data_IF_756609470953
#
_entry.id   IF_756609470953
#
_cell.length_a   1.000
_cell.length_b   1.000
_cell.length_c   1.000
_cell.angle_alpha   90.00
_cell.angle_beta   90.00
_cell.angle_gamma   90.00
#
_symmetry.space_group_name_H-M   'P 1'
#
loop_
_entity.id
_entity.type
_entity.pdbx_description
1 polymer ?
#
# COMPACT_ATOMS: atom_id res chain seq x y z
N UNK A 1 -7.12 -6.78 -0.66
CA UNK A 1 -7.29 -8.19 0.00
C UNK A 1 -7.90 -8.57 1.24
N UNK A 2 -9.31 -7.91 1.13
CA UNK A 2 -10.28 -7.76 2.30
C UNK A 2 -10.50 -9.14 3.07
N UNK A 3 -10.46 -10.09 2.63
CA UNK A 3 -10.61 -11.64 2.96
C UNK A 3 -9.13 -12.45 3.23
N UNK A 4 -7.92 -11.61 3.40
CA UNK A 4 -6.54 -12.47 3.95
C UNK A 4 -6.96 -12.40 5.38
N UNK A 5 -6.97 -11.30 6.14
CA UNK A 5 -6.53 -10.95 7.57
C UNK A 5 -7.67 -11.84 8.43
N UNK A 6 -8.76 -11.97 7.76
CA UNK A 6 -9.57 -13.04 8.82
C UNK A 6 -9.61 -14.60 8.01
N UNK A 7 -8.91 -14.91 7.11
CA UNK A 7 -8.64 -16.11 6.36
C UNK A 7 -7.36 -16.37 7.34
N UNK A 8 -6.69 -15.49 7.69
CA UNK A 8 -5.37 -15.61 8.44
C UNK A 8 -5.70 -15.91 9.55
N UNK A 9 -6.29 -15.21 10.40
CA UNK A 9 -6.97 -15.33 11.63
C UNK A 9 -7.97 -17.14 11.84
N UNK A 10 -8.11 -17.51 10.74
CA UNK A 10 -9.53 -18.81 10.69
C UNK A 10 -8.03 -19.63 10.76
N UNK A 11 -7.24 -20.02 9.95
CA UNK A 11 -5.96 -20.42 9.91
C UNK A 11 -4.96 -20.53 11.01
N UNK A 12 -4.47 -19.67 11.42
CA UNK A 12 -3.56 -19.12 12.64
C UNK A 12 -4.03 -18.95 14.05
N UNK A 13 -5.14 -18.98 14.31
CA UNK A 13 -6.09 -18.86 15.81
C UNK A 13 -5.74 -17.31 16.36
N UNK A 14 -4.83 -16.70 15.86
CA UNK A 14 -4.20 -15.37 16.91
C UNK A 14 -4.28 -13.86 15.91
N UNK A 15 -4.21 -13.29 16.83
CA UNK A 15 -4.60 -11.57 15.98
C UNK A 15 -2.73 -11.51 15.86
N UNK A 16 -1.77 -12.01 16.69
CA UNK A 16 -0.34 -12.10 16.36
C UNK A 16 -0.09 -12.82 15.09
N UNK A 17 -0.75 -14.06 14.85
CA UNK A 17 -0.61 -14.56 13.78
C UNK A 17 -1.06 -13.71 12.46
N UNK A 18 -2.12 -13.29 12.50
CA UNK A 18 -2.51 -12.22 11.71
C UNK A 18 -1.72 -10.67 11.72
N UNK A 19 -1.47 -10.33 12.24
CA UNK A 19 -0.02 -9.40 12.47
C UNK A 19 1.04 -10.10 11.58
N UNK A 20 1.52 -10.84 11.60
CA UNK A 20 2.72 -11.62 11.53
C UNK A 20 2.56 -12.14 9.72
N UNK A 21 1.49 -12.40 9.37
CA UNK A 21 1.21 -12.91 7.96
C UNK A 21 0.66 -11.05 7.30
N UNK A 22 0.24 -10.81 7.91
CA UNK A 22 0.21 -9.10 6.87
C UNK A 22 1.48 -8.31 6.67
N UNK A 23 1.78 -8.83 7.83
CA UNK A 23 3.59 -7.41 7.83
C UNK A 23 4.52 -8.38 6.95
N UNK A 24 4.33 -9.31 6.50
CA UNK A 24 5.29 -10.43 5.48
C UNK A 24 5.13 -9.42 4.10
N UNK A 25 4.03 -9.53 3.74
CA UNK A 25 3.98 -8.27 2.42
C UNK A 25 5.06 -7.46 2.47
N UNK A 26 4.58 -6.29 3.87
CA UNK A 26 5.61 -4.75 3.79
C UNK A 26 7.01 -5.54 3.96
N UNK A 27 7.57 -6.58 4.64
CA UNK A 27 8.85 -6.92 4.85
C UNK A 27 9.39 -7.34 3.24
N UNK A 28 8.49 -8.28 2.64
CA UNK A 28 9.54 -8.36 1.27
C UNK A 28 9.31 -6.92 0.44
N UNK A 29 8.71 -6.03 0.35
CA UNK A 29 9.05 -4.76 -0.45
C UNK A 29 9.96 -4.08 0.10
N UNK A 30 10.06 -4.03 1.94
CA UNK A 30 11.16 -3.64 2.09
C UNK A 30 12.58 -4.05 1.96
N UNK A 31 13.07 -5.20 1.94
CA UNK A 31 14.10 -5.97 1.64
C UNK A 31 14.55 -5.96 -0.01
N UNK A 32 13.35 -6.03 -0.99
CA UNK A 32 13.58 -5.96 -2.59
C UNK A 32 13.59 -4.87 -3.23
N UNK A 33 12.74 -3.58 -2.97
CA UNK A 33 12.80 -2.75 -3.61
C UNK A 33 14.07 -1.77 -3.92
N UNK A 34 15.06 -1.75 -2.84
CA UNK A 34 15.94 -1.58 -3.68
C UNK A 34 17.49 -2.43 -4.61
N UNK A 35 17.43 -3.35 -3.70
CA UNK A 35 18.48 -4.55 -4.88
C UNK A 35 17.40 -4.60 -5.65
N UNK A 36 16.26 -4.89 -6.39
CA UNK A 36 15.58 -4.63 -7.35
C UNK A 36 15.94 -3.85 -8.52
N UNK A 37 15.91 -2.16 -7.70
CA UNK A 37 16.05 -1.11 -8.16
C UNK A 37 17.60 -0.75 -9.06
N UNK A 38 18.52 -1.26 -8.80
CA UNK A 38 19.77 -2.14 -9.12
C UNK A 38 19.76 -2.71 -9.81
N UNK A 39 18.98 -3.97 -9.84
CA UNK A 39 19.04 -4.83 -10.79
C UNK A 39 18.63 -4.41 -12.06
N UNK A 40 17.64 -4.27 -12.04
CA UNK A 40 16.56 -3.28 -13.49
C UNK A 40 17.55 -2.22 -14.10
N UNK A 41 18.22 -1.09 -13.26
CA UNK A 41 19.51 -0.47 -14.09
C UNK A 41 20.71 -1.15 -14.66
N UNK A 42 20.96 -2.18 -13.72
CA UNK A 42 21.63 -2.97 -14.41
C UNK A 42 21.62 -3.94 -15.94
N UNK A 43 20.44 -4.61 -15.95
CA UNK A 43 20.24 -5.71 -16.96
C UNK A 43 19.56 -4.47 -17.89
N UNK A 44 18.93 -3.07 -18.01
CA UNK A 44 18.16 -2.16 -19.13
C UNK A 44 17.41 -2.85 -19.67
N UNK A 45 16.76 -4.28 -18.90
CA UNK A 45 15.83 -4.91 -19.34
C UNK A 45 14.40 -4.79 -18.16
N UNK A 46 13.29 -4.71 -18.53
CA UNK A 46 12.05 -4.62 -17.72
C UNK A 46 11.11 -5.63 -17.77
N UNK A 47 11.09 -6.66 -18.85
CA UNK A 47 9.89 -7.18 -19.29
C UNK A 47 10.67 -8.84 -18.39
N UNK A 48 11.95 -9.03 -18.01
CA UNK A 48 12.03 -10.13 -17.03
C UNK A 48 11.46 -10.08 -15.84
N UNK A 49 11.35 -8.77 -15.00
CA UNK A 49 11.22 -8.82 -14.03
C UNK A 49 9.67 -9.10 -13.50
N UNK A 50 9.06 -8.54 -14.87
CA UNK A 50 7.66 -8.52 -14.82
C UNK A 50 6.72 -10.02 -15.11
N UNK A 51 8.26 -10.36 -16.16
CA UNK A 51 7.55 -12.20 -15.63
C UNK A 51 7.92 -12.68 -14.40
N UNK A 52 8.56 -12.17 -13.72
CA UNK A 52 8.95 -12.88 -12.09
C UNK A 52 7.61 -12.40 -11.54
N UNK A 53 7.56 -11.22 -11.41
CA UNK A 53 6.27 -10.68 -11.01
C UNK A 53 5.13 -11.24 -10.95
N UNK A 54 4.50 -11.89 -12.38
CA UNK A 54 3.46 -12.43 -12.46
C UNK A 54 3.41 -14.05 -11.73
N UNK A 55 4.67 -14.72 -12.51
CA UNK A 55 5.48 -16.34 -11.69
C UNK A 55 5.15 -16.02 -9.96
N UNK A 56 5.71 -15.24 -9.76
CA UNK A 56 5.50 -15.06 -8.17
C UNK A 56 4.43 -14.69 -7.44
N UNK A 57 3.31 -14.09 -8.48
CA UNK A 57 1.91 -13.72 -7.82
C UNK A 57 1.33 -14.81 -7.92
N UNK A 58 1.27 -15.57 -8.88
CA UNK A 58 0.59 -16.98 -9.71
C UNK A 58 1.39 -17.99 -8.04
N UNK A 59 2.03 -18.22 -7.74
CA UNK A 59 2.89 -19.11 -7.08
C UNK A 59 2.37 -18.69 -5.54
N UNK A 60 2.22 -17.17 -5.18
CA UNK A 60 1.46 -17.16 -3.69
C UNK A 60 0.42 -17.30 -3.75
N UNK A 61 -0.33 -16.63 -4.63
CA UNK A 61 -2.15 -17.41 -4.96
C UNK A 61 -2.05 -18.80 -4.71
N UNK A 62 -1.44 -19.67 -5.47
CA UNK A 62 -1.32 -21.02 -5.19
C UNK A 62 -0.84 -21.36 -3.66
N UNK A 63 -0.21 -20.99 -3.11
CA UNK A 63 0.66 -21.22 -1.66
C UNK A 63 -0.47 -20.96 -0.71
N UNK A 64 -1.42 -19.42 -0.89
CA UNK A 64 -2.17 -19.34 -0.02
C UNK A 64 -3.55 -20.30 -0.01
N UNK A 65 -3.58 -21.08 -1.18
CA UNK A 65 -4.84 -22.10 -1.65
C UNK A 65 -4.68 -23.32 -0.51
N UNK A 66 -3.09 -23.45 -0.61
CA UNK A 66 -2.65 -24.48 0.29
C UNK A 66 -2.42 -24.72 1.51
N UNK A 67 -2.15 -23.80 1.82
CA UNK A 67 -1.98 -23.08 3.07
C UNK A 67 -2.74 -23.79 4.26
N UNK A 68 -2.27 -23.97 5.37
CA UNK A 68 -2.87 -25.11 6.49
C UNK A 68 -2.20 -24.33 8.10
N UNK A 69 -1.29 -24.11 7.75
CA UNK A 69 -0.68 -23.07 9.27
C UNK A 69 0.00 -21.25 8.38
N UNK A 70 0.44 -20.73 9.83
CA UNK A 70 0.51 -19.14 9.74
C UNK A 70 2.18 -19.23 9.14
N UNK A 71 2.97 -20.19 9.12
CA UNK A 71 4.57 -20.18 8.42
C UNK A 71 3.70 -20.41 6.81
N UNK A 72 2.96 -21.01 6.30
CA UNK A 72 2.94 -20.94 5.12
C UNK A 72 2.17 -19.94 4.48
N UNK A 73 1.16 -19.47 5.00
CA UNK A 73 0.64 -18.20 5.07
C UNK A 73 1.32 -16.89 4.81
N UNK A 74 2.82 -16.95 5.99
CA UNK A 74 3.54 -15.75 5.71
C UNK A 74 4.17 -16.04 4.61
N UNK A 75 4.69 -17.02 3.70
CA UNK A 75 5.61 -16.94 3.06
C UNK A 75 4.63 -17.12 1.89
N UNK A 76 3.76 -17.36 1.60
CA UNK A 76 3.23 -17.00 0.68
C UNK A 76 2.69 -15.64 0.31
N UNK A 77 2.35 -14.80 1.50
CA UNK A 77 1.90 -13.68 1.41
C UNK A 77 3.88 -12.53 1.28
N UNK A 78 4.49 -13.05 2.14
CA UNK A 78 6.19 -12.84 1.35
C UNK A 78 6.35 -12.52 -0.06
N UNK A 79 6.08 -13.84 -0.63
CA UNK A 79 6.12 -14.36 -2.12
C UNK A 79 5.16 -12.86 -2.46
N UNK A 80 3.89 -12.70 -2.44
CA UNK A 80 3.07 -11.69 -2.88
C UNK A 80 3.86 -10.59 -2.50
N UNK A 81 4.64 -10.20 -1.98
CA UNK A 81 5.18 -8.68 -1.37
C UNK A 81 6.22 -8.44 -2.00
N UNK A 82 6.63 -9.48 -2.95
CA UNK A 82 8.02 -10.13 -3.69
C UNK A 82 7.57 -9.52 -4.95
N UNK A 83 6.42 -10.40 -5.43
CA UNK A 83 6.05 -9.63 -6.65
C UNK A 83 5.11 -8.38 -6.95
N UNK A 84 4.84 -7.85 -5.77
CA UNK A 84 4.60 -6.25 -5.46
C UNK A 84 5.48 -5.54 -6.19
N UNK A 85 6.96 -6.17 -5.22
CA UNK A 85 8.02 -4.94 -5.59
C UNK A 85 8.26 -4.72 -6.94
N UNK A 86 8.15 -5.92 -7.96
CA UNK A 86 8.49 -5.58 -9.37
C UNK A 86 7.57 -4.40 -10.08
N UNK A 87 6.47 -4.18 -9.06
CA UNK A 87 5.59 -2.47 -9.74
C UNK A 87 6.78 -1.77 -10.54
N UNK A 88 7.58 -1.39 -9.88
CA UNK A 88 9.26 -0.26 -10.40
C UNK A 88 9.17 -0.44 -11.64
N UNK A 89 9.47 -1.67 -12.18
CA UNK A 89 9.64 -2.55 -13.90
C UNK A 89 8.44 -2.13 -14.53
N UNK A 90 7.07 -2.27 -13.74
CA UNK A 90 5.97 -1.62 -14.62
C UNK A 90 5.69 -0.48 -14.76
N UNK A 91 5.88 0.43 -13.56
CA UNK A 91 6.12 1.91 -14.03
C UNK A 91 7.36 2.46 -14.86
N UNK A 92 8.16 1.92 -15.03
CA UNK A 92 9.19 2.47 -15.91
C UNK A 92 9.06 1.80 -17.34
N UNK A 93 8.76 0.40 -17.57
CA UNK A 93 8.35 0.05 -18.52
C UNK A 93 7.02 0.64 -19.38
N UNK A 94 5.89 1.12 -18.42
CA UNK A 94 5.04 1.75 -19.16
C UNK A 94 5.15 3.37 -19.69
N UNK A 95 6.55 4.29 -18.40
CA UNK A 95 6.79 5.66 -18.92
C UNK A 95 7.23 5.35 -20.06
N UNK A 96 8.33 4.22 -20.70
CA UNK A 96 8.70 4.45 -21.98
C UNK A 96 8.48 4.69 -23.08
N UNK A 97 6.55 3.77 -22.61
CA UNK A 97 5.67 4.58 -23.98
C UNK A 97 5.32 5.81 -25.07
N UNK A 98 5.55 6.94 -23.96
CA UNK A 98 5.17 8.48 -23.65
C UNK A 98 6.64 9.14 -23.69
N UNK A 99 6.56 10.69 -24.49
CA UNK A 99 7.31 11.25 -24.83
C UNK A 99 7.82 11.90 -23.31
N UNK A 100 9.18 12.15 -22.71
CA UNK A 100 9.18 12.51 -21.65
C UNK A 100 8.53 14.01 -21.42
N UNK A 101 7.93 14.54 -22.08
CA UNK A 101 7.02 15.81 -21.72
C UNK A 101 5.81 15.33 -21.41
N UNK A 102 5.15 14.02 -21.35
CA UNK A 102 4.12 13.24 -21.19
C UNK A 102 4.42 12.07 -20.01
N UNK A 103 5.09 12.55 -19.16
CA UNK A 103 5.42 11.93 -17.98
C UNK A 103 4.94 11.96 -16.66
N UNK A 104 4.12 13.00 -16.84
CA UNK A 104 2.91 12.83 -15.28
C UNK A 104 1.82 12.57 -15.96
N UNK A 105 1.46 12.43 -17.89
CA UNK A 105 -0.32 12.02 -17.90
C UNK A 105 0.21 9.93 -18.05
N UNK A 106 1.59 9.73 -18.32
CA UNK A 106 2.17 8.27 -18.11
C UNK A 106 1.89 8.00 -16.89
N UNK A 107 2.34 8.35 -15.79
CA UNK A 107 2.10 7.97 -14.32
C UNK A 107 0.65 7.95 -13.70
N UNK A 108 -0.15 9.24 -14.15
CA UNK A 108 -1.51 9.35 -13.92
C UNK A 108 -2.50 8.10 -14.25
N UNK A 109 -2.11 7.77 -15.95
CA UNK A 109 -2.97 6.72 -16.54
C UNK A 109 -2.13 5.34 -15.54
N UNK A 110 -1.35 5.11 -15.06
CA UNK A 110 -0.69 4.06 -14.84
C UNK A 110 -1.56 3.59 -13.01
N UNK A 111 -1.41 4.88 -12.27
CA UNK A 111 -1.90 5.06 -11.41
C UNK A 111 -3.55 5.27 -11.41
N UNK A 112 -4.51 5.63 -12.10
CA UNK A 112 -5.27 5.54 -12.10
C UNK A 112 -5.96 3.91 -12.40
N UNK A 113 -5.06 3.31 -13.64
CA UNK A 113 -5.46 1.85 -14.05
C UNK A 113 -5.33 0.86 -12.76
N UNK A 114 -4.18 1.03 -12.26
CA UNK A 114 -4.02 0.64 -10.69
C UNK A 114 -5.08 0.40 -9.70
N UNK A 115 -5.36 1.72 -9.33
CA UNK A 115 -6.48 1.85 -8.54
C UNK A 115 -7.81 1.24 -8.46
N UNK A 116 -8.29 1.74 -9.87
CA UNK A 116 -9.36 1.08 -10.33
C UNK A 116 -9.35 -0.59 -10.04
N UNK A 117 -8.45 -1.02 -10.94
CA UNK A 117 -7.91 -2.80 -10.93
C UNK A 117 -8.02 -2.72 -9.21
N UNK A 118 -7.30 -2.36 -8.31
CA UNK A 118 -7.72 -2.57 -6.98
C UNK A 118 -9.44 -2.87 -6.39
N UNK A 119 -9.91 -1.76 -6.79
CA UNK A 119 -11.04 -1.67 -6.35
C UNK A 119 -12.26 -2.50 -6.82
N UNK A 120 -11.92 -2.96 -8.25
CA UNK A 120 -13.26 -3.60 -8.86
C UNK A 120 -12.60 -5.37 -8.08
N UNK A 121 -11.07 -6.04 -8.14
CA UNK A 121 -11.06 -6.99 -7.84
C UNK A 121 -11.11 -7.03 -6.25
N UNK A 122 -11.00 -6.08 -5.36
CA UNK A 122 -11.29 -6.31 -3.75
C UNK A 122 -12.85 -6.69 -3.32
N UNK A 123 -13.79 -6.05 -4.24
CA UNK A 123 -15.46 -5.75 -4.05
C UNK A 123 -15.45 -7.65 -5.00
N UNK A 124 -14.64 -7.71 -6.11
CA UNK A 124 -14.99 -9.43 -6.79
C UNK A 124 -14.53 -10.28 -5.91
N UNK A 125 -13.57 -10.35 -5.02
CA UNK A 125 -12.70 -10.74 -4.27
C UNK A 125 -13.42 -11.35 -3.12
N UNK A 126 -14.07 -10.08 -2.41
CA UNK A 126 -15.17 -10.28 -1.31
C UNK A 126 -16.51 -11.24 -1.86
N UNK A 127 -16.91 -11.07 -3.31
CA UNK A 127 -18.08 -11.28 -3.64
C UNK A 127 -17.54 -13.18 -4.21
N UNK A 128 -16.71 -13.00 -4.91
CA UNK A 128 -16.05 -15.07 -5.37
C UNK A 128 -15.95 -15.48 -3.70
N UNK A 129 -15.33 -15.01 -3.07
CA UNK A 129 -15.10 -15.53 -1.33
C UNK A 129 -16.62 -15.99 -0.80
N UNK A 130 -17.64 -15.16 -0.61
CA UNK A 130 -18.86 -15.72 -0.02
C UNK A 130 -19.35 -16.79 -0.87
N UNK A 131 -19.35 -16.86 -2.47
CA UNK A 131 -19.83 -17.84 -3.20
C UNK A 131 -18.81 -19.29 -3.46
N UNK A 132 -17.78 -19.25 -3.16
CA UNK A 132 -17.23 -20.47 -3.50
C UNK A 132 -15.84 -20.58 -2.31
N UNK A 133 -16.10 -20.00 -0.81
CA UNK A 133 -15.45 -20.24 0.17
C UNK A 133 -14.04 -19.16 0.27
N UNK A 134 -13.30 -19.21 1.13
CA UNK A 134 -11.83 -18.36 1.43
C UNK A 134 -10.89 -18.97 -0.26
N UNK A 135 -10.84 -19.51 -0.70
CA UNK A 135 -9.53 -20.18 -1.65
C UNK A 135 -10.48 -19.96 -3.14
N UNK A 136 -11.65 -19.30 -3.24
CA UNK A 136 -12.21 -18.62 -4.73
C UNK A 136 -11.32 -17.88 -4.79
N UNK A 137 -11.13 -16.58 -4.13
CA UNK A 137 -10.48 -15.71 -5.00
C UNK A 137 -8.91 -15.54 -5.34
N UNK A 138 -8.26 -16.51 -4.23
CA UNK A 138 -6.86 -16.97 -4.87
C UNK A 138 -6.71 -17.74 -5.59
N UNK A 139 -7.89 -18.97 -6.38
CA UNK A 139 -7.77 -19.37 -7.72
C UNK A 139 -8.02 -18.38 -8.62
N UNK A 140 -8.66 -17.21 -8.73
CA UNK A 140 -9.21 -16.20 -9.84
C UNK A 140 -7.53 -15.42 -9.61
N UNK A 141 -7.00 -15.21 -8.57
CA UNK A 141 -5.73 -14.34 -8.70
C UNK A 141 -4.58 -15.17 -9.11
N UNK A 142 -4.44 -16.81 -9.48
CA UNK A 142 -3.83 -17.15 -9.87
C UNK A 142 -4.15 -17.07 -11.45
N UNK A 143 -5.23 -17.71 -11.77
CA UNK A 143 -6.06 -17.01 -13.11
C UNK A 143 -5.47 -15.99 -13.70
N UNK A 144 -5.42 -14.83 -13.01
CA UNK A 144 -4.81 -13.76 -13.33
C UNK A 144 -3.44 -13.34 -13.19
N UNK A 145 -2.86 -14.05 -12.70
CA UNK A 145 -1.38 -14.17 -13.13
C UNK A 145 -0.76 -14.94 -14.43
N UNK A 146 -1.75 -16.12 -14.45
CA UNK A 146 -1.60 -16.44 -15.69
C UNK A 146 -1.65 -15.62 -16.72
N UNK A 147 -3.14 -15.39 -17.04
CA UNK A 147 -3.38 -14.38 -18.15
C UNK A 147 -2.57 -12.92 -18.38
N UNK A 148 -1.75 -12.58 -16.96
CA UNK A 148 -0.96 -11.27 -17.09
C UNK A 148 -0.02 -11.74 -17.45
N UNK A 149 1.04 -12.65 -17.17
CA UNK A 149 1.81 -13.50 -17.68
C UNK A 149 1.68 -13.60 -19.40
N UNK A 150 0.86 -14.21 -19.72
CA UNK A 150 0.70 -14.66 -21.08
C UNK A 150 0.82 -13.00 -21.67
N UNK A 151 -0.26 -12.15 -21.71
CA UNK A 151 -0.43 -11.15 -22.14
C UNK A 151 1.23 -9.71 -22.53
N UNK A 152 1.97 -10.24 -21.05
CA UNK A 152 2.84 -9.64 -20.94
C UNK A 152 4.05 -10.36 -21.94
N UNK A 153 3.91 -10.99 -22.81
CA UNK A 153 4.88 -11.83 -23.64
C UNK A 153 4.68 -11.24 -24.99
N UNK A 154 3.14 -10.69 -25.53
CA UNK A 154 2.84 -9.75 -26.79
C UNK A 154 4.03 -8.28 -26.52
N UNK A 155 3.83 -7.82 -25.13
CA UNK A 155 4.12 -6.21 -25.15
C UNK A 155 5.66 -6.28 -25.82
N UNK A 156 5.55 -5.45 -26.26
CA UNK A 156 7.12 -4.83 -27.27
C UNK A 156 8.03 -4.42 -25.86
N UNK A 157 9.30 -4.93 -26.01
CA UNK A 157 10.12 -3.66 -24.47
C UNK A 157 10.24 -2.51 -25.44
N UNK A 158 9.84 -1.62 -25.29
CA UNK A 158 10.76 -0.07 -25.23
C UNK A 158 11.91 -0.36 -24.19
N UNK A 159 13.62 -0.14 -24.64
CA UNK A 159 14.59 0.17 -24.18
C UNK A 159 14.94 1.71 -23.65
N UNK A 160 14.58 2.25 -22.34
CA UNK A 160 14.92 3.79 -22.33
C UNK A 160 16.55 4.04 -23.09
N UNK A 161 16.23 4.98 -23.65
CA UNK A 161 17.78 5.76 -23.48
C UNK A 161 18.56 6.40 -22.42
N UNK A 162 19.46 5.70 -21.98
CA UNK A 162 20.43 5.37 -20.69
C UNK A 162 19.55 6.33 -19.69
N UNK A 163 19.31 5.22 -18.99
CA UNK A 163 19.28 5.96 -17.16
C UNK A 163 20.11 6.08 -16.45
N UNK A 164 20.10 6.91 -15.71
CA UNK A 164 21.11 7.50 -14.69
C UNK A 164 20.70 6.48 -14.16
N UNK A 165 22.13 5.34 -13.65
CA UNK A 165 22.60 4.54 -12.64
C UNK A 165 22.20 4.91 -11.48
N UNK A 166 21.06 4.30 -11.06
CA UNK A 166 20.78 4.90 -8.58
C UNK A 166 22.35 4.48 -8.17
N UNK A 167 22.88 5.27 -7.76
CA UNK A 167 23.89 5.13 -7.11
C UNK A 167 23.65 4.95 -5.95
N UNK A 168 24.43 3.65 -5.11
CA UNK A 168 23.81 3.81 -3.54
C UNK A 168 24.82 4.59 -2.75
N UNK A 169 25.53 5.61 -3.01
CA UNK A 169 26.36 6.56 -2.59
C UNK A 169 24.95 7.60 -2.85
N UNK A 170 24.50 7.98 -3.96
CA UNK A 170 23.56 8.96 -3.91
C UNK A 170 22.17 8.88 -3.27
N UNK A 171 21.79 8.11 -2.59
CA UNK A 171 20.76 6.88 -1.85
C UNK A 171 20.81 7.52 -0.36
N UNK A 172 21.80 7.30 -0.30
CA UNK A 172 22.89 7.49 1.21
C UNK A 172 22.84 8.70 1.62
N UNK A 173 23.54 9.25 0.61
CA UNK A 173 23.45 11.36 0.48
C UNK A 173 21.83 11.59 0.87
N UNK A 174 20.97 11.21 0.21
CA UNK A 174 19.62 11.40 0.10
C UNK A 174 19.09 10.85 1.64
N UNK A 175 19.52 10.21 2.11
CA UNK A 175 19.07 9.83 3.66
C UNK A 175 19.46 10.85 4.66
N UNK A 176 20.53 11.76 4.28
CA UNK A 176 20.93 13.32 5.00
C UNK A 176 19.99 14.38 5.06
N UNK A 177 18.71 14.68 3.83
CA UNK A 177 18.11 15.50 3.33
C UNK A 177 16.97 15.39 4.68
N UNK A 178 16.94 16.75 5.59
CA UNK A 178 16.10 16.83 6.54
C UNK A 178 14.04 16.93 6.40
N UNK A 179 14.21 17.18 5.10
CA UNK A 179 13.11 17.17 4.40
C UNK A 179 12.05 15.84 4.00
N UNK A 180 12.84 15.30 3.21
CA UNK A 180 13.23 14.04 2.67
C UNK A 180 12.77 13.04 3.92
N UNK A 181 13.77 13.34 4.93
CA UNK A 181 13.39 12.36 6.00
C UNK A 181 11.95 12.12 7.15
N UNK A 182 11.69 13.52 7.19
CA UNK A 182 10.26 14.19 8.27
C UNK A 182 9.33 13.67 6.82
N UNK A 183 9.19 13.46 5.72
CA UNK A 183 8.13 13.30 4.98
C UNK A 183 8.40 12.01 4.89
N UNK A 184 9.46 11.07 4.98
CA UNK A 184 9.25 9.63 4.73
C UNK A 184 8.93 9.36 6.47
N UNK A 185 8.99 9.84 7.54
CA UNK A 185 8.55 9.53 8.60
C UNK A 185 7.12 9.62 8.77
N UNK A 186 6.45 10.67 8.16
CA UNK A 186 5.08 10.57 7.94
C UNK A 186 4.44 9.61 7.38
N UNK A 187 4.65 9.34 6.26
CA UNK A 187 4.62 8.60 5.54
C UNK A 187 4.76 6.42 5.81
N UNK A 188 6.14 6.92 7.17
CA UNK A 188 5.85 5.43 7.80
C UNK A 188 4.51 5.57 8.67
N UNK A 189 4.57 6.87 9.46
CA UNK A 189 2.98 6.56 10.48
C UNK A 189 1.63 6.36 9.30
N UNK A 190 1.87 7.01 8.86
CA UNK A 190 0.43 6.64 7.30
C UNK A 190 0.30 5.07 7.04
N UNK A 191 1.34 4.62 6.71
CA UNK A 191 1.25 3.16 6.39
C UNK A 191 1.40 2.47 7.29
N UNK A 192 1.96 2.89 8.69
CA UNK A 192 1.50 1.82 9.73
C UNK A 192 0.03 2.11 9.91
N UNK A 193 -0.86 3.19 10.30
CA UNK A 193 -2.07 3.12 10.14
C UNK A 193 -2.84 2.29 8.94
N UNK A 194 -2.62 2.45 7.65
CA UNK A 194 -3.22 1.90 6.53
C UNK A 194 -3.61 0.20 6.56
N UNK A 195 -2.14 -0.43 7.17
CA UNK A 195 -1.88 -1.73 7.12
C UNK A 195 -2.12 -2.45 8.17
N UNK A 196 -2.19 -1.68 9.54
CA UNK A 196 -2.32 -2.29 10.66
C UNK A 196 -3.72 -2.40 10.48
N UNK A 197 -4.78 -0.94 10.12
CA UNK A 197 -6.24 -1.11 10.27
C UNK A 197 -7.00 -1.32 9.04
N UNK A 198 -7.20 -0.74 8.11
CA UNK A 198 -7.74 -0.62 6.49
C UNK A 198 -7.63 -2.18 6.46
N UNK A 199 -6.12 -2.32 5.83
CA UNK A 199 -5.57 -3.97 5.16
C UNK A 199 -5.71 -4.97 5.98
N UNK A 200 -5.56 -4.96 7.45
CA UNK A 200 -5.52 -5.61 8.71
C UNK A 200 -6.57 -5.90 9.30
N UNK A 201 -6.37 -5.57 10.02
CA UNK A 201 -7.32 -5.52 11.81
C UNK A 201 -8.86 -4.58 11.60
N UNK A 202 -9.43 -4.39 10.32
CA UNK A 202 -10.74 -3.39 9.76
C UNK A 202 -11.50 -4.67 9.36
N UNK A 203 -11.51 -5.02 8.94
CA UNK A 203 -12.31 -6.78 7.73
C UNK A 203 -12.68 -7.81 9.16
N UNK A 204 -11.23 -7.98 10.35
CA UNK A 204 -11.63 -8.67 11.29
C UNK A 204 -12.70 -8.22 12.07
N UNK A 205 -12.57 -7.22 12.94
CA UNK A 205 -13.57 -6.10 13.30
C UNK A 205 -14.93 -6.18 12.84
N UNK A 206 -15.17 -5.81 11.57
CA UNK A 206 -16.56 -6.15 10.63
C UNK A 206 -16.86 -7.45 10.49
N UNK A 207 -16.08 -8.75 10.39
CA UNK A 207 -16.87 -9.55 11.05
C UNK A 207 -17.15 -9.89 12.40
N UNK A 208 -16.61 -9.53 13.43
CA UNK A 208 -17.06 -9.74 15.00
C UNK A 208 -18.47 -8.99 15.41
N UNK A 209 -18.66 -7.47 14.16
CA UNK A 209 -20.09 -7.01 13.81
C UNK A 209 -20.76 -7.87 13.43
N UNK A 210 -20.83 -8.80 12.23
CA UNK A 210 -21.64 -9.30 11.34
C UNK A 210 -21.46 -9.43 10.07
N UNK A 211 -20.80 -8.57 9.59
CA UNK A 211 -20.15 -8.89 8.10
C UNK A 211 -19.83 -9.77 7.50
N UNK A 212 -20.81 -10.03 6.44
CA UNK A 212 -20.62 -11.28 5.30
C UNK A 212 -18.62 -10.78 4.66
N UNK A 213 -18.21 -12.32 4.09
CA UNK A 213 -17.45 -11.82 3.34
C UNK A 213 -17.39 -10.91 1.74
N UNK A 214 -18.73 -10.77 1.25
CA UNK A 214 -18.93 -9.97 0.15
C UNK A 214 -18.69 -8.11 0.94
N UNK A 215 -19.83 -8.32 2.44
CA UNK A 215 -19.58 -6.87 2.60
C UNK A 215 -17.92 -6.18 3.30
N UNK A 216 -17.19 -7.67 3.16
CA UNK A 216 -15.50 -6.75 3.45
C UNK A 216 -15.24 -6.40 2.03
N UNK A 217 -15.54 -7.05 0.96
CA UNK A 217 -15.53 -6.27 -0.08
C UNK A 217 -15.66 -4.49 0.01
N UNK A 218 -17.39 -4.62 -0.15
CA UNK A 218 -17.48 -3.09 0.10
C UNK A 218 -16.86 -2.25 0.39
N UNK A 219 -16.42 -2.28 1.93
CA UNK A 219 -16.06 -2.02 2.65
C UNK A 219 -14.57 -1.34 2.34
N UNK A 220 -13.76 -2.06 1.84
CA UNK A 220 -12.49 -1.83 1.32
C UNK A 220 -12.98 -0.62 -0.07
N UNK A 221 -13.87 -1.25 -0.68
CA UNK A 221 -14.14 -0.64 -2.21
C UNK A 221 -14.61 0.94 -1.66
N UNK A 222 -15.03 0.74 -0.47
CA UNK A 222 -15.94 2.29 0.04
C UNK A 222 -14.40 3.24 0.50
N UNK A 223 -13.65 2.73 0.77
CA UNK A 223 -12.18 3.50 1.58
C UNK A 223 -11.33 3.43 0.17
N UNK A 224 -11.39 2.37 -0.31
CA UNK A 224 -10.27 3.16 -1.96
C UNK A 224 -11.11 4.07 -3.18
N UNK A 225 -11.99 4.11 -3.66
CA UNK A 225 -12.98 4.96 -3.91
C UNK A 225 -13.35 6.46 -3.15
N UNK A 226 -13.04 6.60 -1.73
CA UNK A 226 -13.14 7.52 -1.21
C UNK A 226 -11.84 8.09 -1.35
N UNK A 227 -10.89 7.56 -1.23
CA UNK A 227 -9.55 7.56 -1.54
C UNK A 227 -9.47 8.03 -2.72
N UNK A 228 -9.62 7.56 -3.71
CA UNK A 228 -9.43 7.97 -5.43
C UNK A 228 -9.82 9.23 -5.57
N UNK A 229 -11.30 9.55 -4.99
CA UNK A 229 -11.87 10.65 -4.94
C UNK A 229 -11.04 11.83 -4.37
N UNK A 230 -11.09 11.63 -3.28
CA UNK A 230 -9.98 12.80 -2.48
C UNK A 230 -8.36 13.06 -2.62
N UNK A 231 -8.05 12.04 -3.69
CA UNK A 231 -6.74 12.23 -4.04
C UNK A 231 -6.75 13.38 -5.26
N UNK A 232 -7.29 13.42 -5.79
CA UNK A 232 -7.53 14.21 -7.09
C UNK A 232 -7.99 15.78 -6.61
N UNK A 233 -8.21 15.90 -5.22
CA UNK A 233 -9.13 17.28 -5.05
C UNK A 233 -7.65 17.32 -4.49
N UNK A 234 -6.92 16.67 -3.74
CA UNK A 234 -5.40 17.19 -2.64
C UNK A 234 -5.04 18.09 -3.65
N UNK A 235 -4.71 17.46 -5.03
CA UNK A 235 -4.03 18.14 -5.98
C UNK A 235 -4.15 19.54 -6.59
N UNK A 236 -5.75 19.82 -6.38
CA UNK A 236 -6.51 21.01 -6.70
C UNK A 236 -6.41 22.14 -5.60
N UNK A 237 -6.41 21.66 -4.80
CA UNK A 237 -6.62 22.47 -2.94
C UNK A 237 -4.96 22.76 -2.99
N UNK A 238 -4.05 21.48 -2.86
CA UNK A 238 -2.92 22.36 -2.22
C UNK A 238 -1.69 22.89 -3.58
N UNK A 239 -1.88 24.04 -3.85
CA UNK A 239 -1.44 25.07 -4.53
C UNK A 239 -0.26 25.25 -4.51
N UNK A 240 -0.21 25.63 -2.76
CA UNK A 240 0.77 26.73 -1.84
C UNK A 240 0.95 26.25 -1.07
N UNK A 241 2.36 26.05 -0.61
CA UNK A 241 2.83 26.00 1.08
C UNK A 241 1.67 25.56 1.94
N UNK A 242 1.45 26.73 2.29
CA UNK A 242 0.43 26.46 3.61
C UNK A 242 -0.93 25.78 3.33
N UNK A 243 -1.18 26.18 2.13
CA UNK A 243 -2.06 25.01 2.11
C UNK A 243 -2.04 23.66 1.72
N UNK A 244 -0.80 23.02 1.30
CA UNK A 244 -0.24 21.53 1.72
C UNK A 244 -0.13 21.13 2.76
N UNK A 245 0.46 22.42 4.09
CA UNK A 245 0.44 21.78 5.05
C UNK A 245 -0.72 22.00 6.11
N UNK A 246 -2.02 22.79 5.66
CA UNK A 246 -3.61 22.48 6.11
C UNK A 246 -4.19 20.98 5.52
N UNK A 247 -4.04 21.04 4.33
CA UNK A 247 -4.60 19.95 3.53
C UNK A 247 -3.90 18.55 4.00
N UNK A 248 -2.36 18.65 4.57
CA UNK A 248 -2.04 17.46 5.24
C UNK A 248 -2.45 16.74 6.33
N UNK A 249 -2.53 18.04 7.25
CA UNK A 249 -2.84 17.97 8.93
C UNK A 249 -4.09 17.57 8.73
N UNK A 250 -5.40 18.50 8.47
CA UNK A 250 -6.69 18.20 8.06
C UNK A 250 -6.97 16.39 7.80
N UNK A 251 -5.86 15.89 6.83
CA UNK A 251 -5.93 14.97 6.53
C UNK A 251 -5.33 13.42 7.26
N UNK A 252 -4.42 14.07 8.12
CA UNK A 252 -4.21 13.21 9.11
C UNK A 252 -5.38 12.90 10.41
N UNK A 253 -6.28 14.49 10.64
CA UNK A 253 -7.20 14.73 11.69
C UNK A 253 -8.21 13.70 10.92
N UNK A 254 -8.65 13.59 9.88
CA UNK A 254 -9.51 12.78 9.25
C UNK A 254 -9.45 11.43 9.67
N UNK A 255 -7.75 10.83 9.42
CA UNK A 255 -7.74 9.14 9.45
C UNK A 255 -7.79 8.35 10.97
N UNK A 256 -6.88 9.90 12.06
CA UNK A 256 -7.30 9.70 13.36
C UNK A 256 -8.79 9.69 14.02
N UNK A 257 -9.75 10.63 13.32
CA UNK A 257 -11.19 10.89 13.64
C UNK A 257 -11.60 9.97 13.29
N UNK A 258 -11.52 9.13 11.96
CA UNK A 258 -12.26 7.88 11.59
C UNK A 258 -11.80 6.62 12.49
N UNK A 259 -10.54 6.23 12.87
CA UNK A 259 -9.88 5.13 13.72
C UNK A 259 -10.37 5.20 14.64
N UNK A 260 -10.27 6.21 15.40
CA UNK A 260 -10.49 6.34 17.17
C UNK A 260 -11.97 5.54 17.65
N UNK A 261 -13.36 5.98 16.63
CA UNK A 261 -14.04 5.56 17.13
C UNK A 261 -14.74 4.09 16.98
N UNK A 262 -13.91 3.68 16.19
CA UNK A 262 -14.24 2.23 15.59
C UNK A 262 -14.11 1.01 16.32
N UNK A 263 -13.64 1.40 17.86
CA UNK A 263 -14.06 0.10 18.77
C UNK A 263 -15.25 0.25 19.11
N UNK A 264 -16.11 1.24 19.18
CA UNK A 264 -17.43 1.63 19.71
C UNK A 264 -18.30 1.40 18.75
N UNK A 265 -18.15 0.67 17.31
CA UNK A 265 -19.08 0.44 16.52
C UNK A 265 -19.47 -0.81 16.38
N UNK A 266 -21.12 -0.93 16.54
CA UNK A 266 -21.81 -2.20 16.39
C UNK A 266 -22.35 -2.19 14.86
N UNK A 267 -22.37 -1.28 14.15
CA UNK A 267 -23.43 -1.39 13.08
C UNK A 267 -22.46 -1.20 11.70
N UNK A 268 -22.15 -1.81 10.75
CA UNK A 268 -21.82 -2.04 9.56
C UNK A 268 -21.67 -0.73 9.27
N UNK A 269 -22.88 0.00 8.61
CA UNK A 269 -23.12 1.13 8.19
C UNK A 269 -22.28 1.88 8.76
N UNK A 270 -21.72 2.24 9.93
CA UNK A 270 -20.86 3.54 10.79
C UNK A 270 -19.86 2.97 10.15
N UNK A 271 -19.35 2.05 10.17
CA UNK A 271 -18.25 1.33 9.93
C UNK A 271 -17.73 1.43 8.19
N UNK A 272 -18.64 1.73 7.46
CA UNK A 272 -18.82 2.09 5.85
C UNK A 272 -18.20 3.60 5.96
N UNK A 273 -18.98 4.19 6.98
CA UNK A 273 -19.26 5.43 7.12
C UNK A 273 -17.58 5.96 7.28
N UNK A 274 -17.35 5.92 8.06
CA UNK A 274 -15.88 6.03 8.69
C UNK A 274 -14.71 5.69 8.20
N UNK A 275 -14.90 4.21 7.56
CA UNK A 275 -13.68 3.76 5.92
C UNK A 275 -13.60 4.81 4.80
N UNK A 276 -14.95 5.63 4.64
CA UNK A 276 -15.08 6.72 3.54
C UNK A 276 -14.59 7.79 4.19
N UNK A 277 -14.25 8.21 5.57
CA UNK A 277 -13.82 9.26 5.75
C UNK A 277 -12.34 8.89 5.87
N UNK A 278 -11.89 8.11 6.19
CA UNK A 278 -10.24 7.13 6.37
C UNK A 278 -9.90 7.31 5.04
N UNK A 279 -10.58 6.76 4.37
CA UNK A 279 -9.72 6.92 2.93
C UNK A 279 -10.33 8.30 2.39
N UNK A 280 -10.92 9.33 2.74
CA UNK A 280 -10.58 10.98 2.21
C UNK A 280 -9.34 11.38 3.10
N UNK A 281 -9.17 11.10 3.94
CA UNK A 281 -8.05 11.19 4.76
C UNK A 281 -6.57 11.13 4.01
N UNK A 282 -6.70 9.72 3.99
CA UNK A 282 -5.46 9.18 3.39
C UNK A 282 -5.12 9.85 1.97
N UNK A 283 -6.68 10.17 1.17
CA UNK A 283 -6.51 10.60 -0.61
C UNK A 283 -5.68 11.74 -0.48
N UNK A 284 -5.90 12.52 0.53
CA UNK A 284 -5.94 13.77 0.78
C UNK A 284 -3.97 13.60 1.17
N UNK A 285 -3.68 13.31 1.88
CA UNK A 285 -1.72 13.15 2.57
C UNK A 285 -1.42 12.42 1.61
N UNK A 286 -1.50 11.36 0.97
CA UNK A 286 -0.24 10.25 0.59
C UNK A 286 -0.02 11.18 -0.71
N UNK A 287 -0.47 11.35 -1.73
CA UNK A 287 -0.22 12.27 -2.73
C UNK A 287 0.73 12.77 -2.70
N UNK A 288 0.01 14.15 -1.53
CA UNK A 288 1.15 15.07 -1.15
C UNK A 288 2.72 14.98 -0.42
N UNK A 289 2.49 13.61 0.07
CA UNK A 289 3.80 13.07 0.59
C UNK A 289 4.74 12.89 -0.33
N UNK A 290 4.13 11.93 -1.37
CA UNK A 290 4.92 11.55 -2.78
C UNK A 290 5.28 13.10 -3.61
N UNK A 291 4.48 14.11 -3.73
CA UNK A 291 5.37 15.39 -4.02
C UNK A 291 6.35 15.87 -3.38
N UNK A 292 5.80 16.15 -1.99
CA UNK A 292 6.95 16.78 -1.01
C UNK A 292 8.33 15.74 -1.18
N UNK A 293 8.28 14.46 -1.08
CA UNK A 293 9.20 13.84 -1.10
C UNK A 293 10.62 14.08 -2.67
N UNK A 294 9.74 14.17 -3.56
CA UNK A 294 10.61 14.22 -4.96
C UNK A 294 11.11 16.40 -5.24
N UNK A 295 10.20 16.99 -4.09
CA UNK A 295 10.28 18.47 -4.40
C UNK A 295 12.22 19.11 -4.04
N UNK A 296 12.66 18.64 -2.92
CA UNK A 296 13.89 19.31 -2.47
C UNK A 296 14.89 18.46 -3.15
N UNK A 297 14.53 17.90 -4.51
CA UNK A 297 15.55 17.29 -5.47
C UNK A 297 16.08 17.37 -6.78
N UNK A 298 17.13 17.59 -7.11
CA UNK A 298 16.97 17.97 -8.68
C UNK A 298 16.59 16.77 -9.47
N UNK A 299 16.06 17.46 -10.90
CA UNK A 299 15.33 16.08 -11.62
C UNK A 299 15.85 14.78 -11.72
N UNK A 300 17.20 14.92 -11.80
CA UNK A 300 17.72 13.45 -12.67
C UNK A 300 17.58 12.46 -11.38
N UNK A 301 17.51 13.06 -9.80
CA UNK A 301 17.70 12.55 -8.79
C UNK A 301 16.46 11.90 -8.31
N UNK A 302 15.15 12.45 -8.97
CA UNK A 302 14.22 12.49 -8.21
C UNK A 302 13.31 10.87 -8.21
N UNK A 303 14.21 10.05 -9.12
CA UNK A 303 13.79 8.47 -9.15
C UNK A 303 14.52 7.78 -8.10
N UNK A 304 15.40 8.33 -7.69
CA UNK A 304 16.05 7.81 -6.19
C UNK A 304 15.30 8.40 -5.06
N UNK A 305 15.16 9.35 -5.15
CA UNK A 305 14.32 10.29 -3.82
C UNK A 305 12.73 9.25 -3.97
N UNK A 306 11.99 9.03 -5.12
CA UNK A 306 10.97 8.25 -4.78
C UNK A 306 11.72 6.72 -4.43
N UNK A 307 12.40 6.41 -4.99
CA UNK A 307 12.97 4.68 -4.26
C UNK A 307 13.23 4.84 -2.77
N UNK A 308 13.97 5.54 -2.43
CA UNK A 308 14.04 6.08 -0.65
C UNK A 308 12.94 6.22 -0.04
N UNK A 309 12.27 7.05 -0.65
CA UNK A 309 10.85 7.13 0.26
C UNK A 309 10.13 6.02 0.22
N UNK A 310 10.19 5.08 -0.85
CA UNK A 310 8.81 4.28 -0.89
C UNK A 310 9.44 3.06 0.02
N UNK A 311 10.99 2.98 0.15
CA UNK A 311 11.56 1.49 0.81
C UNK A 311 11.82 1.97 2.44
N UNK A 312 11.83 3.35 2.55
CA UNK A 312 11.12 4.00 3.80
C UNK A 312 9.70 3.39 4.61
N UNK A 313 8.67 3.92 3.87
CA UNK A 313 7.47 4.06 4.52
C UNK A 313 6.94 2.62 4.17
N UNK A 314 7.88 1.30 3.51
CA UNK A 314 7.87 -0.13 3.76
C UNK A 314 7.59 -0.60 4.98
N UNK A 315 8.39 0.24 6.11
CA UNK A 315 8.41 -0.18 7.25
C UNK A 315 7.27 0.15 8.05
N UNK A 316 6.50 0.59 7.90
CA UNK A 316 5.38 1.39 8.39
C UNK A 316 4.43 0.05 7.69
N UNK A 317 4.19 -0.31 6.33
CA UNK A 317 4.17 -1.42 6.04
C UNK A 317 4.14 -2.54 6.20
N UNK A 318 5.27 -3.17 7.08
CA UNK A 318 5.79 -4.09 7.52
C UNK A 318 5.54 -4.12 9.30
N UNK A 319 6.08 -3.02 9.88
CA UNK A 319 6.01 -2.88 11.10
C UNK A 319 4.24 -3.20 12.21
N UNK A 320 3.16 -1.93 11.15
CA UNK A 320 2.09 -1.92 11.45
C UNK A 320 1.31 -3.08 12.10
N UNK A 321 1.26 -3.80 10.92
CA UNK A 321 0.34 -5.11 11.59
C UNK A 321 1.16 -6.27 12.52
N UNK A 322 2.30 -6.00 12.43
CA UNK A 322 2.79 -7.09 13.28
C UNK A 322 2.92 -6.19 14.70
N UNK A 323 3.27 -5.28 14.98
CA UNK A 323 3.53 -4.46 16.18
C UNK A 323 1.75 -4.80 16.49
N UNK A 324 0.96 -4.12 15.42
CA UNK A 324 -0.93 -4.13 16.07
C UNK A 324 -0.99 -5.52 15.96
N UNK A 325 -0.53 -6.84 15.56
CA UNK A 325 -0.88 -8.04 16.32
C UNK A 325 -0.59 -8.12 17.55
N UNK A 326 0.08 -8.12 17.81
CA UNK A 326 0.97 -8.13 19.39
C UNK A 326 0.42 -7.63 19.89
N UNK A 327 0.11 -6.22 19.88
CA UNK A 327 -0.68 -5.50 20.92
C UNK A 327 -2.32 -6.36 20.69
N UNK A 328 -3.03 -6.15 19.96
CA UNK A 328 -4.38 -6.91 19.74
C UNK A 328 -4.61 -8.28 20.27
N UNK A 329 -3.27 -8.96 20.35
CA UNK A 329 -2.82 -10.25 21.31
C UNK A 329 -3.30 -9.65 22.55
N UNK A 330 -2.32 -8.82 22.91
CA UNK A 330 -2.54 -8.55 25.10
C UNK A 330 -3.20 -7.90 25.54
N UNK A 331 -3.66 -6.64 24.49
CA UNK A 331 -4.86 -5.86 24.88
C UNK A 331 -6.35 -5.56 24.06
N UNK A 332 -6.12 -6.68 23.53
CA UNK A 332 -7.76 -6.53 22.35
C UNK A 332 -7.47 -6.19 21.49
N UNK A 333 -8.17 -6.58 19.90
CA UNK A 333 -8.90 -5.70 18.63
C UNK A 333 -8.73 -4.24 18.68
N UNK A 334 -9.70 -3.71 20.03
CA UNK A 334 -9.70 -2.36 20.19
C UNK A 334 -8.53 -1.38 20.08
N UNK A 335 -7.47 -2.05 20.73
CA UNK A 335 -6.30 -1.07 20.65
C UNK A 335 -5.35 -1.17 19.84
N UNK A 336 -5.79 -1.75 18.50
CA UNK A 336 -5.13 -1.56 17.07
C UNK A 336 -5.62 -0.14 16.65
N UNK A 337 -6.84 -0.24 16.64
CA UNK A 337 -7.57 1.25 16.44
C UNK A 337 -6.75 2.06 16.99
N UNK A 338 -7.02 2.22 18.09
CA UNK A 338 -6.37 3.50 19.10
C UNK A 338 -4.91 3.99 18.67
N UNK A 339 -4.09 2.72 19.13
CA UNK A 339 -2.75 2.80 18.42
C UNK A 339 -2.42 3.34 17.46
N UNK A 340 -3.16 3.28 16.29
CA UNK A 340 -2.71 3.69 14.62
C UNK A 340 -3.75 5.38 14.95
N UNK A 341 -4.52 5.56 15.60
CA UNK A 341 -5.16 6.58 15.58
C UNK A 341 -4.17 7.96 16.40
N UNK A 342 -3.87 7.43 17.61
CA UNK A 342 -2.57 8.36 18.16
C UNK A 342 -1.64 8.24 17.32
N UNK A 343 -0.95 7.48 16.69
CA UNK A 343 -0.11 7.78 15.63
C UNK A 343 -0.28 8.58 14.63
N UNK A 344 -1.90 8.31 13.98
CA UNK A 344 -1.41 10.22 12.98
C UNK A 344 -1.79 10.97 13.44
N UNK A 345 -2.71 10.85 14.92
CA UNK A 345 -2.46 12.28 15.70
C UNK A 345 -1.08 12.63 15.76
N UNK A 346 -0.25 12.15 16.20
CA UNK A 346 0.96 12.58 16.27
C UNK A 346 1.69 12.93 14.93
N UNK A 347 1.09 12.25 13.71
CA UNK A 347 1.72 12.89 12.41
C UNK A 347 1.32 14.10 11.96
N UNK A 348 0.41 14.00 12.72
CA UNK A 348 -0.84 15.46 11.93
C UNK A 348 0.07 16.78 12.97
N UNK A 349 0.59 16.74 14.28
CA UNK A 349 1.39 17.42 14.89
C UNK A 349 2.42 17.96 14.45
N UNK A 350 3.35 16.22 13.81
CA UNK A 350 4.87 17.01 13.21
C UNK A 350 4.59 17.41 11.94
N UNK A 351 3.31 17.21 11.30
CA UNK A 351 3.37 18.17 9.62
C UNK A 351 3.14 18.99 10.05
N UNK A 352 2.35 19.84 10.99
CA UNK A 352 2.17 21.31 11.43
C UNK A 352 3.31 21.96 12.07
N UNK A 353 3.94 21.32 12.56
CA UNK A 353 5.36 21.87 13.52
C UNK A 353 6.64 21.75 12.27
N UNK A 354 6.77 21.12 11.32
CA UNK A 354 7.97 20.39 10.72
C UNK A 354 8.62 20.56 9.69
N UNK A 355 7.79 20.11 8.80
CA UNK A 355 7.35 20.30 7.46
C UNK A 355 7.74 21.44 6.53
N UNK A 356 7.74 22.64 7.32
CA UNK A 356 8.07 24.07 6.77
C UNK A 356 8.96 24.91 7.73
N UNK A 357 9.51 24.03 8.67
CA UNK A 357 10.98 24.42 9.14
C UNK A 357 12.66 24.22 8.58
N UNK A 358 12.46 23.56 7.27
CA UNK A 358 13.23 24.29 6.89
C UNK A 358 13.17 23.62 5.04
#
# INVERSE_FOLDING_TARGET
MPILPPYAQVVGGSLQAVGLVMGAYGLAQLLLRIPLGIWLDYLGSRKPFIYLGFILDGAASLGLIFSDSTAMLFLSVFIAGMAASMWVAFTVLFANYFPLRQAGRSMGLIFFGTRFSQAVTTYAGGAIAERWGWAGPFYAGAVLSLLGLLLTLRIPERRPEKSSSVSLKNFLLLGRNPKLLTVSALAILLQFAIASTTSGFTPIYAQRIGASKEELGILLFAFMGATMLASLLAGMYARRPQSERAVIFAGYLLVTGSLLPIPLVSRLGILYALQVVNGIGVGLVFPLLFGLAIQPVPVEQQGTAMGFFQSIYAIGMSLGPFISGVVGAHLGLPSVFILSGILCLLAAFISWKKIWLS
#
